data_IF_574166577768
#
_entry.id   IF_574166577768
#
_cell.length_a   1.000
_cell.length_b   1.000
_cell.length_c   1.000
_cell.angle_alpha   90.00
_cell.angle_beta   90.00
_cell.angle_gamma   90.00
#
_symmetry.space_group_name_H-M   'P 1'
#
loop_
_entity.id
_entity.type
_entity.pdbx_description
1 polymer ?
#
# COMPACT_ATOMS: atom_id res chain seq x y z
N UNK A 1 0.13 -1.78 -7.97
CA UNK A 1 -1.49 -2.29 -8.02
C UNK A 1 -1.88 -3.37 -7.43
N UNK A 2 -3.68 -2.56 -7.49
CA UNK A 2 -4.33 -3.06 -6.33
C UNK A 2 -4.80 -2.30 -5.21
N UNK A 3 -5.77 -2.44 -4.18
CA UNK A 3 -5.48 -1.75 -3.19
C UNK A 3 -6.68 -2.35 -2.32
N UNK A 4 -6.56 -2.74 -0.92
CA UNK A 4 -8.04 -3.34 0.06
C UNK A 4 -9.27 -2.47 0.40
N UNK A 5 -9.05 -0.93 -0.32
CA UNK A 5 -10.16 -0.12 0.05
C UNK A 5 -10.92 0.20 -1.33
N UNK A 6 -9.60 0.70 -2.05
CA UNK A 6 -10.53 1.24 -3.50
C UNK A 6 -10.75 -0.05 -4.83
N UNK A 7 -11.52 -0.32 -5.53
CA UNK A 7 -11.82 -0.86 -6.53
C UNK A 7 -11.40 -0.46 -7.70
N UNK A 8 -12.55 0.90 -7.75
CA UNK A 8 -12.59 1.50 -9.26
C UNK A 8 -10.97 2.53 -9.55
N UNK A 9 -10.92 2.95 -8.62
CA UNK A 9 -9.73 4.22 -8.78
C UNK A 9 -9.13 4.85 -7.21
N UNK A 10 -8.00 4.84 -7.65
CA UNK A 10 -7.46 5.44 -5.95
C UNK A 10 -6.97 6.71 -6.15
N UNK A 11 -8.31 7.75 -5.98
CA UNK A 11 -8.21 9.23 -6.28
C UNK A 11 -6.93 9.91 -5.64
N UNK A 12 -5.73 9.58 -4.93
CA UNK A 12 -4.37 10.14 -4.75
C UNK A 12 -3.39 9.29 -5.84
N UNK A 13 -3.71 8.62 -6.34
CA UNK A 13 -2.80 8.10 -7.43
C UNK A 13 -3.11 9.16 -9.23
N UNK A 14 -4.59 9.05 -8.90
CA UNK A 14 -5.03 10.21 -10.54
C UNK A 14 -4.56 11.32 -9.81
N UNK A 15 -4.48 11.92 -9.36
CA UNK A 15 -3.64 13.64 -8.94
C UNK A 15 -2.19 13.16 -9.41
N UNK A 16 -1.50 12.11 -8.21
CA UNK A 16 0.04 11.87 -8.43
C UNK A 16 0.32 11.74 -9.82
N UNK A 17 -0.57 11.13 -11.04
CA UNK A 17 0.06 10.29 -12.27
C UNK A 17 -0.01 11.92 -13.05
N UNK A 18 -0.94 12.76 -12.91
CA UNK A 18 -0.73 14.33 -13.49
C UNK A 18 0.64 15.02 -13.33
N UNK A 19 0.72 15.08 -12.09
CA UNK A 19 2.38 15.73 -11.77
C UNK A 19 3.01 14.84 -12.36
N UNK A 20 3.76 13.57 -11.65
CA UNK A 20 4.41 12.17 -12.36
C UNK A 20 4.56 12.53 -14.30
N UNK A 21 3.63 12.82 -14.69
CA UNK A 21 3.54 12.69 -16.24
C UNK A 21 4.89 14.45 -16.09
N UNK A 22 4.53 15.79 -15.79
CA UNK A 22 4.62 16.85 -15.59
C UNK A 22 6.21 16.82 -15.46
N UNK A 23 6.74 16.08 -14.94
CA UNK A 23 8.00 16.16 -14.06
C UNK A 23 9.58 15.08 -14.83
N UNK A 24 8.15 14.25 -15.46
CA UNK A 24 8.58 12.73 -16.27
C UNK A 24 9.24 13.62 -17.35
N UNK A 25 8.50 14.43 -18.12
CA UNK A 25 8.80 15.44 -19.34
C UNK A 25 9.98 16.29 -18.85
N UNK A 26 9.84 16.84 -17.96
CA UNK A 26 10.70 17.80 -17.52
C UNK A 26 12.26 17.10 -17.22
N UNK A 27 12.33 16.17 -16.80
CA UNK A 27 13.62 14.90 -16.50
C UNK A 27 13.94 14.19 -17.22
N UNK A 28 13.18 14.33 -18.88
CA UNK A 28 13.58 13.29 -19.39
C UNK A 28 13.88 12.01 -19.33
N UNK A 29 12.43 11.56 -18.23
CA UNK A 29 12.25 10.16 -18.06
C UNK A 29 10.48 9.67 -18.40
N UNK A 30 10.62 10.41 -19.47
CA UNK A 30 9.07 10.03 -20.24
C UNK A 30 9.14 8.37 -20.46
N UNK A 31 10.01 7.54 -20.78
CA UNK A 31 9.79 6.27 -21.52
C UNK A 31 9.52 5.51 -19.99
N UNK A 32 10.12 5.95 -18.86
CA UNK A 32 9.87 5.28 -17.39
C UNK A 32 8.04 5.70 -16.99
N UNK A 33 8.02 6.50 -17.24
CA UNK A 33 6.15 7.31 -17.29
C UNK A 33 5.48 6.70 -17.76
N UNK A 34 6.07 6.08 -19.41
CA UNK A 34 4.93 5.37 -20.19
C UNK A 34 4.67 4.07 -20.18
N UNK A 35 6.03 3.51 -19.56
CA UNK A 35 5.86 2.17 -18.66
C UNK A 35 5.09 1.88 -17.94
N UNK A 36 4.92 2.63 -16.28
CA UNK A 36 4.59 2.42 -15.55
C UNK A 36 2.70 2.60 -15.95
N UNK A 37 2.13 3.48 -17.07
CA UNK A 37 1.18 3.84 -17.54
C UNK A 37 0.24 2.34 -18.32
N UNK A 38 1.36 2.02 -18.99
CA UNK A 38 1.40 0.77 -19.71
C UNK A 38 1.25 -0.11 -18.69
N UNK A 39 1.43 -0.31 -17.60
CA UNK A 39 1.48 -1.32 -16.54
C UNK A 39 -0.19 -1.17 -16.56
N UNK A 40 -0.18 0.28 -15.68
CA UNK A 40 -1.17 0.20 -15.26
C UNK A 40 -2.43 0.04 -15.92
N UNK A 41 -2.56 0.23 -17.41
CA UNK A 41 -3.21 0.02 -18.34
C UNK A 41 -3.98 -1.85 -18.68
N UNK A 42 -2.81 -2.14 -18.85
CA UNK A 42 -3.08 -3.51 -19.26
C UNK A 42 -3.06 -4.87 -18.07
N UNK A 43 -2.61 -3.92 -16.79
CA UNK A 43 -2.76 -5.21 -15.67
C UNK A 43 -4.17 -5.63 -15.37
N UNK A 44 -5.35 -4.93 -15.60
CA UNK A 44 -6.58 -5.48 -15.68
C UNK A 44 -6.82 -7.07 -16.57
N UNK A 45 -6.53 -6.31 -17.65
CA UNK A 45 -7.21 -7.17 -18.57
C UNK A 45 -5.91 -8.92 -18.63
N UNK A 46 -4.78 -8.62 -17.92
CA UNK A 46 -3.27 -9.62 -17.92
C UNK A 46 -4.25 -10.09 -16.75
N UNK A 47 -4.53 -9.70 -15.44
CA UNK A 47 -4.97 -10.66 -14.37
C UNK A 47 -6.25 -10.87 -15.08
N UNK A 48 -7.28 -10.70 -15.34
CA UNK A 48 -9.14 -11.30 -15.90
C UNK A 48 -8.13 -12.64 -16.45
N UNK A 49 -7.12 -12.51 -17.51
CA UNK A 49 -6.93 -14.00 -18.44
C UNK A 49 -5.99 -14.91 -17.50
N UNK A 50 -5.49 -14.57 -16.22
CA UNK A 50 -4.32 -15.60 -15.52
C UNK A 50 -4.77 -15.92 -14.74
N UNK A 51 -5.98 -15.37 -13.78
CA UNK A 51 -6.89 -15.76 -12.64
C UNK A 51 -8.04 -16.50 -12.90
N UNK A 52 -8.38 -15.98 -13.94
CA UNK A 52 -9.82 -16.47 -14.21
C UNK A 52 -11.22 -15.61 -13.72
N UNK A 53 -10.72 -14.72 -12.81
CA UNK A 53 -11.45 -14.19 -12.12
C UNK A 53 -11.63 -12.65 -12.34
N UNK A 54 -12.82 -11.93 -12.15
CA UNK A 54 -12.98 -10.83 -12.90
C UNK A 54 -12.52 -10.08 -10.91
N UNK A 55 -11.49 -9.79 -10.57
CA UNK A 55 -11.02 -9.06 -9.40
C UNK A 55 -10.82 -7.03 -10.06
N UNK A 56 -11.38 -6.54 -9.41
CA UNK A 56 -11.30 -5.28 -9.69
C UNK A 56 -9.56 -5.00 -9.35
N UNK A 57 -8.85 -3.83 -10.00
CA UNK A 57 -7.75 -3.74 -9.74
C UNK A 57 -7.38 -2.51 -10.48
N UNK A 58 -7.34 -1.81 -9.84
CA UNK A 58 -6.73 -0.01 -9.72
C UNK A 58 -5.14 0.11 -9.44
N UNK A 59 -4.72 1.34 -10.57
CA UNK A 59 -3.45 2.03 -9.82
C UNK A 59 -3.82 2.15 -8.20
N UNK A 60 -2.55 2.38 -7.43
CA UNK A 60 -2.84 3.06 -5.75
C UNK A 60 -1.63 3.97 -6.14
N UNK A 61 -1.12 4.61 -4.97
CA UNK A 61 -0.66 5.94 -5.30
C UNK A 61 0.44 5.64 -5.53
N UNK A 62 1.34 4.32 -4.98
CA UNK A 62 2.41 4.06 -4.74
C UNK A 62 3.09 3.70 -6.10
N UNK A 63 2.23 3.37 -6.87
CA UNK A 63 2.69 3.04 -8.45
C UNK A 63 3.29 4.10 -8.97
N UNK A 64 3.12 5.55 -8.94
CA UNK A 64 3.56 6.73 -9.46
C UNK A 64 4.48 7.48 -8.42
N UNK A 65 4.46 7.15 -6.83
CA UNK A 65 5.60 7.86 -6.50
C UNK A 65 7.02 7.49 -6.06
N UNK A 66 7.23 6.01 -6.65
CA UNK A 66 8.41 5.68 -6.93
C UNK A 66 8.71 6.46 -7.77
N UNK A 67 8.37 6.80 -9.13
CA UNK A 67 9.12 7.31 -10.14
C UNK A 67 9.29 8.72 -9.71
N UNK A 68 8.56 9.66 -9.05
CA UNK A 68 8.60 10.87 -8.34
C UNK A 68 10.16 11.32 -7.49
N UNK A 69 9.85 9.97 -6.54
CA UNK A 69 11.10 10.06 -5.52
C UNK A 69 12.20 10.14 -6.42
N UNK A 70 12.35 9.09 -7.94
CA UNK A 70 13.31 8.71 -8.87
C UNK A 70 13.98 9.74 -9.18
N UNK A 71 12.89 10.50 -10.09
CA UNK A 71 12.59 11.76 -10.43
C UNK A 71 13.45 12.51 -9.64
N UNK A 72 13.34 12.82 -8.53
CA UNK A 72 14.02 13.81 -7.37
C UNK A 72 15.47 13.56 -6.79
N UNK A 73 16.17 12.13 -7.10
CA UNK A 73 17.01 11.40 -6.83
C UNK A 73 17.07 11.49 -5.78
N UNK A 74 16.22 11.17 -4.99
CA UNK A 74 16.03 10.67 -3.26
C UNK A 74 16.78 9.05 -3.48
N UNK A 75 17.57 8.48 -2.88
CA UNK A 75 17.70 6.91 -2.68
C UNK A 75 16.41 5.90 -1.98
N UNK A 76 16.35 5.16 -2.75
CA UNK A 76 14.81 3.98 -2.33
C UNK A 76 15.15 3.59 -0.81
N UNK A 77 16.53 3.68 -0.07
CA UNK A 77 16.39 3.90 1.44
C UNK A 77 15.31 4.59 2.04
N UNK A 78 14.99 6.04 1.10
CA UNK A 78 14.44 7.02 2.17
C UNK A 78 13.02 6.83 1.55
N UNK A 79 12.74 5.99 0.55
CA UNK A 79 10.89 5.80 0.13
C UNK A 79 10.02 5.93 1.24
N UNK A 80 10.06 4.69 1.82
CA UNK A 80 9.34 4.26 3.19
C UNK A 80 9.58 5.22 4.46
N UNK A 81 10.70 5.53 4.34
CA UNK A 81 10.76 7.33 5.70
C UNK A 81 10.02 8.60 5.03
N UNK A 82 10.08 8.80 3.79
CA UNK A 82 9.15 10.14 3.85
C UNK A 82 7.28 9.37 3.50
N UNK A 83 7.33 8.08 3.02
CA UNK A 83 5.67 7.55 3.36
C UNK A 83 5.65 7.93 5.14
N UNK A 84 6.51 7.34 5.54
CA UNK A 84 5.56 7.47 7.00
C UNK A 84 5.78 8.85 7.57
N UNK A 85 6.76 10.07 7.68
CA UNK A 85 7.16 11.14 7.84
C UNK A 85 5.37 11.91 6.92
N UNK A 86 4.64 11.84 5.88
CA UNK A 86 3.88 12.48 5.51
C UNK A 86 2.73 11.78 6.27
N UNK A 87 2.76 10.69 6.85
CA UNK A 87 1.48 9.87 7.62
C UNK A 87 1.60 10.40 9.12
N UNK A 88 2.52 10.73 9.47
CA UNK A 88 2.68 11.11 11.12
C UNK A 88 1.55 11.79 11.51
N UNK A 89 1.23 12.71 11.09
CA UNK A 89 0.14 14.19 11.47
C UNK A 89 -1.33 13.12 11.28
N UNK A 90 -1.80 12.08 10.67
CA UNK A 90 -2.73 11.14 10.74
C UNK A 90 -2.57 10.38 11.87
N UNK A 91 -1.43 9.85 11.89
CA UNK A 91 -1.35 8.64 13.29
C UNK A 91 -1.69 9.69 13.86
N UNK A 92 -1.25 10.84 14.87
CA UNK A 92 -0.97 11.21 16.21
C UNK A 92 -2.41 12.12 16.21
N UNK A 93 -3.00 12.29 14.42
CA UNK A 93 -4.54 12.87 14.55
C UNK A 93 -5.71 11.37 15.02
N UNK A 94 -5.21 10.21 14.66
CA UNK A 94 -5.88 9.21 15.10
C UNK A 94 -6.00 8.72 16.68
N UNK A 95 -4.27 8.84 16.85
CA UNK A 95 -3.98 8.96 18.29
C UNK A 95 -4.82 9.59 19.45
N UNK A 96 -4.69 10.81 19.09
CA UNK A 96 -5.56 11.60 20.09
C UNK A 96 -7.04 11.48 19.91
N UNK A 97 -7.62 11.28 18.97
CA UNK A 97 -9.31 10.96 18.93
C UNK A 97 -9.24 9.75 19.31
N UNK A 98 -8.66 8.51 19.55
CA UNK A 98 -8.42 7.26 19.99
C UNK A 98 -9.11 7.38 21.51
N UNK A 99 -7.76 8.31 22.02
CA UNK A 99 -7.63 8.78 23.66
C UNK A 99 -8.78 9.37 24.25
N UNK A 100 -9.22 10.25 23.41
CA UNK A 100 -9.93 11.49 23.29
C UNK A 100 -11.76 11.03 23.48
N UNK A 101 -11.64 10.08 22.90
CA UNK A 101 -12.69 9.16 22.69
C UNK A 101 -13.31 8.80 24.43
N UNK A 102 -14.60 9.11 24.38
CA UNK A 102 -15.36 8.81 25.69
C UNK A 102 -15.61 7.23 25.80
N UNK A 103 -15.20 6.62 24.76
CA UNK A 103 -14.98 5.08 25.14
C UNK A 103 -13.79 4.40 25.81
N UNK A 104 -12.39 4.83 25.07
CA UNK A 104 -11.45 4.76 25.73
C UNK A 104 -11.08 3.48 26.52
N UNK A 105 -11.87 2.22 25.20
CA UNK A 105 -11.76 1.08 25.17
C UNK A 105 -9.73 0.46 24.35
N UNK A 106 -9.39 -0.21 25.37
CA UNK A 106 -8.22 -1.51 25.55
C UNK A 106 -8.49 -2.15 24.02
N UNK A 107 -7.61 -2.03 23.15
CA UNK A 107 -8.25 -3.05 21.95
C UNK A 107 -7.82 -4.30 22.39
N UNK A 108 -8.65 -5.22 22.69
CA UNK A 108 -7.95 -7.09 22.83
C UNK A 108 -9.13 -7.60 22.16
N UNK A 109 -8.13 -8.03 21.03
CA UNK A 109 -9.05 -8.97 19.84
C UNK A 109 -8.76 -10.29 20.40
N UNK A 110 -9.84 -11.10 20.03
CA UNK A 110 -9.62 -12.76 20.53
C UNK A 110 -9.20 -13.73 19.69
N UNK A 111 -8.55 -14.91 19.77
CA UNK A 111 -8.52 -15.75 18.79
C UNK A 111 -9.01 -16.82 19.35
N UNK A 112 -8.89 -18.07 17.63
CA UNK A 112 -9.52 -19.56 18.15
C UNK A 112 -8.34 -20.38 17.62
N UNK A 113 -8.41 -20.82 19.56
CA UNK A 113 -6.96 -21.89 19.04
C UNK A 113 -7.75 -22.82 18.56
N UNK A 114 -7.00 -23.57 17.44
CA UNK A 114 -6.97 -24.48 16.20
C UNK A 114 -6.05 -25.64 17.19
N UNK A 115 -4.89 -25.43 18.01
CA UNK A 115 -4.43 -26.78 18.05
C UNK A 115 -5.07 -27.36 19.13
N UNK A 116 -5.07 -29.35 19.06
CA UNK A 116 -5.49 -29.98 19.81
C UNK A 116 -4.68 -29.78 21.38
N UNK A 117 -5.60 -29.93 22.53
CA UNK A 117 -5.05 -29.99 23.94
C UNK A 117 -4.07 -31.05 24.03
N UNK A 118 -2.67 -30.78 24.46
CA UNK A 118 -1.76 -32.57 24.47
C UNK A 118 -1.27 -32.22 25.93
N UNK A 119 -1.59 -33.40 26.19
CA UNK A 119 -0.64 -33.45 27.83
C UNK A 119 1.02 -33.44 27.52
N UNK A 120 1.29 -32.55 28.54
CA UNK A 120 2.66 -32.47 28.74
C UNK A 120 3.86 -33.51 29.17
N UNK A 121 4.42 -33.93 28.21
CA UNK A 121 5.91 -35.07 28.29
C UNK A 121 6.61 -34.45 28.57
N UNK A 122 7.26 -34.95 29.91
CA UNK A 122 8.68 -34.93 30.52
C UNK A 122 9.44 -35.00 29.67
N UNK A 123 11.29 -34.56 29.59
CA UNK A 123 11.95 -34.38 28.68
C UNK A 123 12.40 -35.83 28.31
N UNK A 124 12.85 -36.43 29.58
CA UNK A 124 12.97 -37.95 29.53
C UNK A 124 12.04 -39.01 29.14
N UNK A 125 10.75 -38.55 28.90
CA UNK A 125 9.89 -39.73 27.92
C UNK A 125 9.18 -39.04 26.95
N UNK A 126 9.90 -38.30 25.89
CA UNK A 126 10.32 -37.71 24.72
C UNK A 126 10.47 -38.19 23.09
#
# INVERSE_FOLDING_TARGET
MGHAVYTLSDPRAVNLKRFARSVADRKGMRPEFDLLEAVERLTPEVFLRERGERKPVCANVDLYSGLVYQMMNIPEELYTPLFAMARMVGWCAHRIEEVYNAGNKIIRPAYKAVAPIMPFVPLDQR
#
